data_IF_577667381011
#
_entry.id   IF_577667381011
#
_cell.length_a   1.000
_cell.length_b   1.000
_cell.length_c   1.000
_cell.angle_alpha   90.00
_cell.angle_beta   90.00
_cell.angle_gamma   90.00
#
_symmetry.space_group_name_H-M   'P 1'
#
loop_
_entity.id
_entity.type
_entity.pdbx_description
1 polymer ?
#
# COMPACT_ATOMS: atom_id res chain seq x y z
N UNK A 1 12.13 25.47 -14.67
CA UNK A 1 10.77 25.09 -15.65
C UNK A 1 11.28 23.15 -15.54
N UNK A 2 10.70 22.27 -15.46
CA UNK A 2 11.43 21.51 -15.42
C UNK A 2 10.08 20.52 -15.84
N UNK A 3 9.75 20.14 -16.97
CA UNK A 3 7.97 19.12 -17.90
C UNK A 3 8.36 17.56 -17.46
N UNK A 4 9.42 17.07 -16.47
CA UNK A 4 9.11 15.49 -16.67
C UNK A 4 8.98 15.34 -15.65
N UNK A 5 8.55 14.75 -14.53
CA UNK A 5 8.11 14.65 -13.40
C UNK A 5 6.52 13.67 -13.33
N UNK A 6 6.19 13.00 -14.21
CA UNK A 6 4.41 12.16 -14.23
C UNK A 6 4.26 10.93 -14.28
N UNK A 7 5.40 10.57 -15.03
CA UNK A 7 4.78 9.06 -15.57
C UNK A 7 5.46 7.71 -14.67
N UNK A 8 5.89 7.47 -13.54
CA UNK A 8 6.05 5.68 -13.03
C UNK A 8 5.52 5.58 -11.44
N UNK A 9 4.20 5.31 -11.20
CA UNK A 9 3.75 4.94 -10.34
C UNK A 9 2.93 3.78 -10.36
N UNK A 10 2.75 2.87 -11.28
CA UNK A 10 1.74 2.22 -11.51
C UNK A 10 2.57 0.60 -11.16
N UNK A 11 3.55 0.58 -10.64
CA UNK A 11 4.33 -1.23 -10.82
C UNK A 11 4.21 -1.81 -9.75
N UNK A 12 3.95 -1.62 -8.42
CA UNK A 12 4.08 -2.35 -7.21
C UNK A 12 2.85 -2.79 -6.73
N UNK A 13 1.36 -2.83 -7.45
CA UNK A 13 0.40 -4.10 -7.21
C UNK A 13 0.30 -5.04 -8.44
N UNK A 14 1.18 -4.31 -9.51
CA UNK A 14 1.02 -5.73 -10.65
C UNK A 14 2.05 -6.98 -10.46
N UNK A 15 2.51 -6.66 -10.22
CA UNK A 15 3.58 -7.87 -9.67
C UNK A 15 2.72 -9.26 -9.25
N UNK A 16 2.20 -9.02 -8.19
CA UNK A 16 1.29 -10.27 -7.51
C UNK A 16 0.00 -10.86 -8.37
N UNK A 17 -0.23 -10.23 -9.32
CA UNK A 17 -1.90 -10.29 -9.66
C UNK A 17 -1.90 -11.07 -11.15
N UNK A 18 -0.93 -10.17 -12.00
CA UNK A 18 -0.49 -11.07 -13.51
C UNK A 18 -0.07 -12.28 -13.80
N UNK A 19 0.54 -12.93 -12.67
CA UNK A 19 0.55 -14.21 -13.48
C UNK A 19 -0.39 -15.43 -13.64
N UNK A 20 -1.77 -15.31 -13.52
CA UNK A 20 -2.45 -15.58 -13.88
C UNK A 20 -3.46 -16.08 -14.60
N UNK A 21 -3.29 -15.04 -15.96
CA UNK A 21 -3.88 -15.11 -16.63
C UNK A 21 -3.75 -15.63 -18.05
N UNK A 22 -3.22 -17.24 -18.61
CA UNK A 22 -3.46 -17.60 -19.77
C UNK A 22 -3.80 -19.08 -19.75
N UNK A 23 -5.28 -18.76 -20.41
CA UNK A 23 -5.91 -19.65 -21.56
C UNK A 23 -5.47 -20.89 -20.73
N UNK A 24 -6.71 -22.08 -19.92
CA UNK A 24 -6.99 -23.18 -20.83
C UNK A 24 -8.50 -23.49 -21.48
N UNK A 25 -8.25 -24.21 -22.43
CA UNK A 25 -9.23 -24.49 -22.95
C UNK A 25 -10.82 -24.83 -22.82
N UNK A 26 -11.54 -24.45 -23.46
CA UNK A 26 -13.34 -24.78 -23.03
C UNK A 26 -13.68 -26.42 -22.65
N UNK A 27 -14.25 -26.28 -21.92
CA UNK A 27 -14.97 -27.19 -21.33
C UNK A 27 -16.50 -26.91 -21.12
N UNK A 28 -17.40 -27.42 -22.32
CA UNK A 28 -18.47 -27.63 -22.35
C UNK A 28 -19.39 -27.61 -21.22
N UNK A 29 -20.82 -26.93 -21.09
CA UNK A 29 -21.45 -27.18 -19.97
C UNK A 29 -22.14 -28.79 -19.79
N UNK A 30 -22.14 -29.73 -18.94
CA UNK A 30 -23.29 -30.25 -18.91
C UNK A 30 -24.59 -30.27 -17.95
N UNK A 31 -25.85 -31.06 -18.83
CA UNK A 31 -26.76 -30.45 -18.27
C UNK A 31 -27.85 -30.50 -16.97
N UNK A 32 -28.47 -29.28 -16.62
CA UNK A 32 -29.05 -29.11 -15.32
C UNK A 32 -29.78 -30.51 -14.82
N UNK A 33 -30.48 -31.07 -13.98
CA UNK A 33 -31.27 -31.84 -13.31
C UNK A 33 -31.81 -30.87 -11.81
N UNK A 34 -33.10 -30.84 -12.35
CA UNK A 34 -34.47 -30.07 -11.36
C UNK A 34 -34.48 -31.02 -10.58
N UNK A 35 -34.74 -30.72 -9.19
CA UNK A 35 -34.90 -31.41 -8.06
C UNK A 35 -36.21 -30.57 -7.30
N UNK A 36 -37.20 -30.49 -6.96
CA UNK A 36 -38.00 -29.51 -6.32
C UNK A 36 -38.24 -29.70 -4.30
N UNK A 37 -38.50 -28.41 -4.10
CA UNK A 37 -39.51 -28.81 -3.16
C UNK A 37 -39.28 -29.38 -1.18
N UNK A 38 -38.87 -28.92 -0.68
CA UNK A 38 -40.42 -28.78 0.47
C UNK A 38 -40.49 -27.73 1.64
N UNK A 39 -41.10 -26.97 1.87
CA UNK A 39 -41.45 -26.17 2.65
C UNK A 39 -41.01 -26.81 4.62
N UNK A 40 -41.03 -26.13 5.06
CA UNK A 40 -41.38 -26.08 6.58
C UNK A 40 -41.09 -24.92 7.70
N UNK A 41 -42.14 -23.87 7.96
CA UNK A 41 -41.77 -23.48 9.63
C UNK A 41 -41.16 -23.20 10.58
N UNK A 42 -41.49 -21.80 10.79
CA UNK A 42 -40.88 -20.96 11.56
C UNK A 42 -41.52 -20.94 13.07
N UNK A 43 -40.57 -21.18 13.86
CA UNK A 43 -41.43 -21.36 15.33
C UNK A 43 -40.81 -19.60 15.91
N UNK A 44 -41.85 -19.60 16.92
CA UNK A 44 -42.03 -18.34 17.55
C UNK A 44 -40.83 -17.68 18.32
N UNK A 45 -41.19 -15.99 18.59
CA UNK A 45 -40.48 -15.12 18.96
C UNK A 45 -41.31 -15.19 20.83
N UNK A 46 -39.98 -15.21 21.28
CA UNK A 46 -40.39 -14.80 23.13
C UNK A 46 -40.31 -13.41 23.75
N UNK A 47 -41.07 -12.96 24.42
CA UNK A 47 -41.14 -11.88 24.66
C UNK A 47 -40.03 -10.93 25.50
N UNK A 48 -39.96 -9.94 25.37
CA UNK A 48 -39.15 -8.31 25.99
C UNK A 48 -39.70 -8.83 27.83
N UNK A 49 -38.35 -8.66 28.84
CA UNK A 49 -38.81 -7.99 29.61
C UNK A 49 -38.89 -6.76 30.04
N UNK A 50 -39.86 -5.66 30.52
CA UNK A 50 -40.49 -4.72 30.80
C UNK A 50 -39.22 -3.88 31.47
N UNK A 51 -38.73 -2.76 31.13
CA UNK A 51 -37.90 -1.59 31.89
C UNK A 51 -38.29 -0.77 33.34
N UNK A 52 -37.50 -0.90 33.78
CA UNK A 52 -37.57 -0.13 34.84
C UNK A 52 -37.19 1.33 35.42
N UNK A 53 -37.20 2.29 35.42
CA UNK A 53 -36.98 3.57 35.16
C UNK A 53 -35.95 3.88 35.75
N UNK A 54 -34.89 4.36 35.65
CA UNK A 54 -33.65 5.11 35.87
C UNK A 54 -34.19 6.33 36.42
N UNK A 55 -33.50 7.01 37.68
CA UNK A 55 -33.59 8.66 38.07
C UNK A 55 -32.54 9.32 37.66
N UNK A 56 -32.89 10.31 37.14
CA UNK A 56 -32.04 10.95 36.69
C UNK A 56 -31.16 11.60 37.11
N UNK A 57 -29.80 11.33 36.66
CA UNK A 57 -28.42 11.28 37.15
C UNK A 57 -27.85 13.17 36.69
N UNK A 58 -27.85 13.99 38.08
CA UNK A 58 -27.52 15.46 37.29
C UNK A 58 -26.24 15.90 36.35
N UNK A 59 -26.34 16.38 35.39
CA UNK A 59 -25.38 16.66 34.55
C UNK A 59 -24.20 17.47 35.53
N UNK A 60 -22.78 17.27 35.11
CA UNK A 60 -21.86 17.89 35.30
C UNK A 60 -21.70 19.67 34.97
N UNK A 61 -21.41 20.22 35.69
CA UNK A 61 -21.29 21.51 35.65
C UNK A 61 -20.63 21.99 34.57
N UNK A 62 -19.77 22.19 33.70
CA UNK A 62 -18.51 22.53 32.52
C UNK A 62 -17.95 22.97 33.77
N UNK A 63 -16.46 22.59 34.06
CA UNK A 63 -15.44 23.58 34.83
C UNK A 63 -14.61 24.16 33.35
N UNK A 64 -15.12 25.54 33.40
CA UNK A 64 -14.66 26.33 33.11
C UNK A 64 -12.95 25.92 32.98
N UNK A 65 -11.78 25.82 32.44
CA UNK A 65 -10.86 25.38 32.13
C UNK A 65 -10.06 25.88 30.88
N UNK A 66 -10.48 27.46 30.50
CA UNK A 66 -9.62 28.17 29.96
C UNK A 66 -8.59 28.62 30.63
N UNK A 67 -7.53 27.31 30.56
CA UNK A 67 -5.75 27.19 30.19
C UNK A 67 -5.40 28.11 28.73
N UNK A 68 -5.67 29.06 28.68
CA UNK A 68 -5.26 29.43 27.37
C UNK A 68 -4.19 28.82 26.41
N UNK A 69 -4.03 28.39 25.49
CA UNK A 69 -3.59 27.87 24.41
C UNK A 69 -2.66 28.67 24.15
N UNK A 70 -1.24 28.90 24.72
CA UNK A 70 -0.14 30.26 24.40
C UNK A 70 -0.09 29.72 22.76
N UNK A 71 -0.64 30.29 22.20
CA UNK A 71 -0.25 30.43 20.60
C UNK A 71 1.36 29.91 20.38
N UNK A 72 1.27 28.68 20.21
CA UNK A 72 3.01 28.73 19.42
C UNK A 72 3.57 29.90 18.33
N UNK A 73 4.58 29.96 18.93
CA UNK A 73 5.51 30.68 18.01
C UNK A 73 5.17 29.84 16.32
N UNK A 74 5.12 31.45 15.88
CA UNK A 74 5.19 31.21 13.95
C UNK A 74 6.65 30.07 13.89
N UNK A 75 6.22 28.97 12.81
CA UNK A 75 7.87 27.94 12.68
C UNK A 75 8.91 28.97 12.22
N UNK A 76 9.75 28.45 12.58
CA UNK A 76 11.14 29.22 11.48
C UNK A 76 11.32 29.06 10.40
N UNK A 77 11.78 29.29 9.63
CA UNK A 77 12.16 29.32 8.12
C UNK A 77 13.02 28.11 8.06
N UNK A 78 14.11 27.45 9.11
CA UNK A 78 14.78 26.68 9.59
C UNK A 78 14.26 25.25 9.55
N UNK A 79 13.33 25.11 10.35
CA UNK A 79 12.52 24.32 11.00
C UNK A 79 11.06 23.95 9.46
N UNK A 80 11.04 24.61 8.77
CA UNK A 80 10.41 24.52 7.52
C UNK A 80 11.51 23.72 6.36
N UNK A 81 12.28 24.79 6.15
CA UNK A 81 13.10 24.25 5.44
C UNK A 81 13.49 22.17 5.85
N UNK A 82 14.40 22.39 7.03
CA UNK A 82 14.34 20.80 7.17
C UNK A 82 12.92 19.91 7.32
N UNK A 83 11.62 20.36 7.30
CA UNK A 83 10.55 19.18 7.33
C UNK A 83 10.54 19.46 5.92
N UNK A 84 10.25 20.17 4.52
CA UNK A 84 10.21 20.18 3.33
C UNK A 84 11.66 18.98 2.75
N UNK A 85 12.62 19.21 3.36
CA UNK A 85 13.62 18.36 3.23
C UNK A 85 13.55 17.07 3.06
N UNK A 86 12.70 16.73 4.44
CA UNK A 86 12.70 15.09 5.28
C UNK A 86 11.49 14.33 4.21
N UNK A 87 9.91 15.44 3.62
CA UNK A 87 9.28 14.93 3.15
C UNK A 87 10.13 14.68 1.70
N UNK A 88 10.60 15.34 0.98
CA UNK A 88 11.36 15.45 -0.32
C UNK A 88 11.68 14.16 -0.11
N UNK A 89 12.87 14.15 0.37
CA UNK A 89 13.77 12.69 0.40
C UNK A 89 13.26 11.72 0.36
N UNK A 90 12.01 11.31 1.32
CA UNK A 90 11.16 9.86 1.90
C UNK A 90 10.15 9.86 0.45
N UNK A 91 9.51 10.98 -0.20
CA UNK A 91 8.88 10.85 -1.38
C UNK A 91 9.86 10.26 -2.68
N UNK A 92 11.12 10.83 -2.59
CA UNK A 92 12.01 10.04 -3.75
C UNK A 92 12.55 9.12 -3.95
N UNK A 93 12.79 8.32 -2.14
CA UNK A 93 13.01 7.23 -1.76
C UNK A 93 11.68 6.05 -1.76
N UNK A 94 10.65 6.67 -1.82
CA UNK A 94 9.64 5.27 -2.01
C UNK A 94 9.25 5.50 -3.57
N UNK A 95 9.52 6.03 -4.46
CA UNK A 95 9.62 6.05 -6.05
C UNK A 95 10.58 5.05 -6.46
N UNK A 96 11.91 5.34 -5.58
CA UNK A 96 13.13 4.72 -5.93
C UNK A 96 12.73 2.96 -5.50
N UNK A 97 12.10 2.79 -3.88
CA UNK A 97 11.72 1.36 -4.01
C UNK A 97 10.70 0.75 -4.14
N UNK A 98 9.63 1.71 -5.05
CA UNK A 98 8.40 1.25 -6.17
C UNK A 98 8.67 1.39 -7.86
N UNK A 99 10.48 1.27 -7.76
CA UNK A 99 10.81 0.83 -9.65
C UNK A 99 12.26 0.10 -9.43
N UNK A 100 12.40 -0.51 -10.68
CA UNK A 100 13.55 -0.97 -11.42
C UNK A 100 13.71 -2.05 -10.55
N UNK A 101 14.81 -2.53 -9.71
CA UNK A 101 15.46 -3.49 -8.94
C UNK A 101 14.43 -3.82 -7.57
N UNK A 102 14.24 -2.60 -7.52
CA UNK A 102 13.62 -2.99 -6.05
C UNK A 102 11.81 -3.64 -6.47
N UNK A 103 11.58 -3.14 -7.41
CA UNK A 103 9.91 -3.53 -7.73
C UNK A 103 10.43 -4.99 -8.76
N UNK A 104 11.05 -5.22 -9.39
CA UNK A 104 11.28 -6.38 -9.35
C UNK A 104 11.56 -7.47 -8.55
N UNK A 105 11.86 -7.62 -7.30
CA UNK A 105 12.31 -8.36 -6.29
C UNK A 105 11.45 -9.12 -5.95
N UNK A 106 10.00 -8.18 -6.14
CA UNK A 106 8.53 -8.97 -5.19
C UNK A 106 8.08 -9.83 -6.98
N UNK A 107 8.15 -9.35 -7.91
CA UNK A 107 8.18 -9.88 -9.18
C UNK A 107 9.00 -11.75 -9.49
N UNK A 108 10.46 -11.54 -9.24
CA UNK A 108 11.07 -12.51 -8.76
C UNK A 108 10.54 -13.51 -7.89
N UNK A 109 9.82 -12.97 -6.36
CA UNK A 109 9.88 -13.93 -5.55
C UNK A 109 8.51 -14.62 -6.10
N UNK A 110 7.53 -14.18 -6.44
CA UNK A 110 5.96 -14.61 -7.26
C UNK A 110 6.52 -15.43 -8.05
N UNK A 111 7.25 -15.46 -8.86
CA UNK A 111 7.74 -16.27 -10.20
C UNK A 111 8.19 -17.83 -9.76
N UNK A 112 8.94 -17.42 -8.18
CA UNK A 112 9.69 -18.58 -7.65
C UNK A 112 8.56 -19.35 -7.16
N UNK A 113 7.58 -18.47 -6.18
CA UNK A 113 6.46 -19.12 -5.84
C UNK A 113 5.65 -19.91 -7.00
N UNK A 114 5.43 -19.46 -8.45
CA UNK A 114 4.66 -20.40 -9.07
C UNK A 114 5.18 -21.40 -9.37
N UNK A 115 6.47 -21.58 -9.78
CA UNK A 115 7.59 -22.38 -10.37
C UNK A 115 7.37 -23.48 -9.38
N UNK A 116 7.69 -23.08 -7.85
CA UNK A 116 7.80 -24.12 -7.11
C UNK A 116 6.11 -25.04 -6.83
N UNK A 117 5.40 -24.59 -7.34
CA UNK A 117 3.69 -25.04 -7.61
C UNK A 117 3.60 -25.58 -8.79
N UNK A 118 3.65 -25.16 -9.80
CA UNK A 118 3.08 -25.26 -11.35
C UNK A 118 4.19 -26.43 -11.81
N UNK A 119 5.86 -25.73 -11.55
CA UNK A 119 7.04 -26.38 -11.85
C UNK A 119 7.21 -25.79 -13.65
N UNK A 120 6.48 -24.29 -13.59
CA UNK A 120 6.92 -23.66 -15.12
C UNK A 120 7.37 -22.42 -14.28
N UNK A 121 8.57 -21.80 -14.73
CA UNK A 121 9.03 -20.62 -14.64
C UNK A 121 8.84 -19.74 -15.52
N UNK A 122 8.64 -18.43 -15.19
CA UNK A 122 8.61 -16.96 -16.22
C UNK A 122 9.65 -16.22 -16.35
N UNK A 123 9.77 -15.62 -17.05
CA UNK A 123 11.50 -15.15 -17.83
C UNK A 123 11.48 -13.86 -17.42
N UNK A 124 12.60 -13.90 -16.34
CA UNK A 124 12.57 -12.74 -15.21
C UNK A 124 13.05 -11.14 -16.08
N UNK A 125 12.54 -9.91 -15.23
CA UNK A 125 12.71 -9.06 -16.13
C UNK A 125 14.28 -9.01 -16.50
N UNK A 126 14.22 -7.69 -17.17
CA UNK A 126 15.31 -7.31 -17.77
C UNK A 126 16.33 -6.51 -16.89
N UNK A 127 17.16 -6.57 -16.56
CA UNK A 127 18.37 -5.95 -15.74
C UNK A 127 18.99 -4.98 -16.45
N UNK A 128 18.81 -3.47 -15.54
CA UNK A 128 19.45 -1.56 -16.21
C UNK A 128 20.37 -1.69 -15.13
N UNK A 129 21.70 -2.37 -15.34
CA UNK A 129 22.56 -1.61 -13.82
C UNK A 129 22.92 -0.25 -13.63
N UNK A 130 23.05 0.42 -14.95
CA UNK A 130 22.72 2.02 -14.35
C UNK A 130 21.74 2.83 -14.30
N UNK A 131 20.38 1.98 -14.24
CA UNK A 131 19.22 2.13 -13.52
C UNK A 131 19.55 2.47 -11.68
N UNK A 132 19.26 0.79 -11.78
CA UNK A 132 19.98 0.28 -10.53
C UNK A 132 20.56 1.29 -9.53
N UNK A 133 21.83 1.45 -9.96
CA UNK A 133 22.67 2.65 -9.46
C UNK A 133 22.10 3.80 -9.30
N UNK A 134 21.58 4.01 -9.72
CA UNK A 134 20.63 5.05 -9.99
C UNK A 134 19.54 5.33 -8.60
N UNK A 135 18.60 4.55 -8.36
CA UNK A 135 17.70 4.15 -7.46
C UNK A 135 18.30 3.78 -6.22
N UNK A 136 19.36 3.14 -5.82
CA UNK A 136 20.43 3.45 -4.89
C UNK A 136 20.53 4.39 -4.06
N UNK A 137 21.09 5.64 -4.81
CA UNK A 137 21.57 6.56 -4.75
C UNK A 137 20.50 7.81 -4.17
N UNK A 138 19.28 7.13 -4.46
CA UNK A 138 18.10 7.97 -3.94
C UNK A 138 17.61 7.56 -2.46
N UNK A 139 18.15 6.17 -2.15
CA UNK A 139 18.12 6.21 -0.67
C UNK A 139 19.11 5.90 0.14
N UNK A 140 20.21 7.15 -0.17
CA UNK A 140 21.13 7.94 0.72
C UNK A 140 20.61 8.53 1.02
N UNK A 141 20.11 9.47 2.23
CA UNK A 141 20.13 10.32 2.77
C UNK A 141 21.22 11.32 2.66
N UNK A 142 20.86 13.12 3.00
CA UNK A 142 21.19 13.96 2.85
C UNK A 142 22.12 14.17 3.98
N UNK A 143 23.30 14.18 3.55
CA UNK A 143 24.11 14.50 5.19
C UNK A 143 23.22 15.92 6.61
N UNK A 144 23.09 15.28 7.84
CA UNK A 144 22.45 16.08 8.38
C UNK A 144 20.80 16.31 8.76
N UNK A 145 20.47 15.58 7.73
CA UNK A 145 18.77 15.47 7.66
C UNK A 145 18.24 14.21 8.19
N UNK A 146 19.25 13.09 9.05
CA UNK A 146 18.81 12.81 10.31
C UNK A 146 20.10 12.03 11.17
N UNK A 147 19.72 11.90 12.30
CA UNK A 147 20.96 11.85 13.53
C UNK A 147 21.80 10.82 12.69
N UNK A 148 22.90 11.02 13.50
CA UNK A 148 24.28 10.42 13.20
C UNK A 148 24.01 8.47 12.72
N UNK A 149 23.35 7.77 13.94
CA UNK A 149 22.86 6.79 14.12
C UNK A 149 21.80 6.38 12.99
N UNK A 150 20.73 7.25 13.06
CA UNK A 150 19.87 6.80 11.67
C UNK A 150 20.38 7.00 10.26
N UNK A 151 21.37 7.69 10.50
CA UNK A 151 22.06 7.81 8.90
C UNK A 151 23.30 5.97 8.38
N UNK A 152 23.59 5.77 9.86
CA UNK A 152 24.41 4.66 9.73
C UNK A 152 23.30 3.31 9.81
N UNK A 153 21.92 3.72 10.14
CA UNK A 153 20.92 2.39 10.62
C UNK A 153 20.45 2.10 8.76
N UNK A 154 20.51 3.65 8.21
CA UNK A 154 19.41 3.76 7.24
C UNK A 154 20.39 3.13 5.70
N UNK A 155 21.78 3.31 6.40
CA UNK A 155 22.97 2.60 5.11
C UNK A 155 23.12 1.96 5.32
N UNK A 156 22.67 0.93 6.38
CA UNK A 156 23.34 -0.72 6.44
C UNK A 156 21.72 -1.30 6.22
N UNK A 157 20.88 -0.73 6.58
CA UNK A 157 19.49 -1.47 5.77
C UNK A 157 19.31 -1.12 3.94
N UNK A 158 20.35 0.28 3.49
CA UNK A 158 20.06 0.06 1.82
C UNK A 158 20.84 -0.84 1.85
N UNK A 159 22.55 -0.88 2.46
CA UNK A 159 23.27 -2.17 1.83
C UNK A 159 22.91 -3.48 1.82
N UNK A 160 21.96 -3.98 2.95
CA UNK A 160 21.32 -5.46 3.16
C UNK A 160 20.32 -5.55 1.85
N UNK A 161 19.11 -4.75 2.01
CA UNK A 161 18.48 -4.52 0.06
C UNK A 161 19.30 -4.96 -1.12
N UNK A 162 20.40 -4.52 -0.99
CA UNK A 162 21.33 -4.35 -2.49
C UNK A 162 22.14 -5.67 -2.23
N UNK A 163 22.11 -5.97 -1.08
CA UNK A 163 22.70 -7.30 -1.31
C UNK A 163 21.58 -9.02 -1.29
N UNK A 164 20.63 -8.60 -0.97
CA UNK A 164 19.09 -9.10 -1.02
C UNK A 164 19.10 -10.13 -2.15
N UNK A 165 19.03 -8.24 -2.91
CA UNK A 165 18.69 -8.11 -4.36
C UNK A 165 19.73 -9.38 -5.43
N UNK A 166 20.87 -8.69 -5.42
CA UNK A 166 22.09 -9.49 -5.56
C UNK A 166 22.13 -11.00 -6.19
N UNK A 167 21.53 -11.44 -4.98
CA UNK A 167 21.60 -13.17 -4.27
C UNK A 167 20.47 -13.15 -4.62
N UNK A 168 19.08 -12.89 -4.76
CA UNK A 168 18.06 -13.10 -5.49
C UNK A 168 18.35 -13.48 -7.55
N UNK A 169 18.85 -12.07 -7.58
CA UNK A 169 19.18 -12.07 -9.25
C UNK A 169 19.98 -13.50 -9.48
N UNK A 170 20.81 -13.98 -9.31
CA UNK A 170 21.44 -14.91 -9.18
C UNK A 170 21.48 -15.97 -8.94
N UNK A 171 20.67 -16.34 -8.02
CA UNK A 171 19.58 -17.35 -7.84
C UNK A 171 19.12 -17.75 -8.70
N UNK A 172 17.63 -17.29 -9.51
CA UNK A 172 16.89 -16.91 -9.87
C UNK A 172 17.34 -17.41 -11.73
N UNK A 173 18.69 -16.62 -11.79
CA UNK A 173 19.77 -17.33 -13.12
C UNK A 173 19.64 -18.56 -12.67
N UNK A 174 20.36 -19.28 -12.00
CA UNK A 174 20.77 -20.25 -11.68
C UNK A 174 19.32 -21.13 -12.06
N UNK A 175 18.38 -20.83 -11.59
CA UNK A 175 17.07 -21.50 -11.32
C UNK A 175 16.43 -21.41 -13.15
N UNK A 176 16.55 -20.21 -14.04
CA UNK A 176 16.26 -20.39 -15.39
C UNK A 176 17.63 -21.34 -16.23
N UNK A 177 18.31 -21.25 -15.46
CA UNK A 177 19.49 -22.11 -16.19
C UNK A 177 19.56 -23.48 -15.87
N UNK A 178 19.31 -23.87 -14.89
CA UNK A 178 18.42 -25.36 -14.54
C UNK A 178 17.57 -26.08 -15.17
N UNK A 179 16.32 -25.33 -14.78
CA UNK A 179 15.15 -25.02 -15.62
C UNK A 179 15.15 -25.30 -17.28
N UNK A 180 16.24 -24.69 -18.26
CA UNK A 180 16.52 -25.10 -19.64
C UNK A 180 17.01 -26.43 -19.69
N UNK A 181 18.20 -26.79 -18.90
CA UNK A 181 18.87 -27.74 -19.08
C UNK A 181 18.21 -28.81 -18.90
N UNK A 182 17.64 -29.49 -20.12
CA UNK A 182 16.95 -31.29 -20.39
C UNK A 182 17.91 -32.06 -20.15
N UNK A 183 19.37 -32.22 -19.19
CA UNK A 183 19.69 -32.99 -19.46
C UNK A 183 20.03 -33.46 -17.67
N UNK A 184 19.20 -32.62 -17.18
CA UNK A 184 19.64 -32.71 -15.20
C UNK A 184 18.26 -33.52 -14.84
N UNK A 185 18.46 -35.07 -14.49
CA UNK A 185 17.37 -35.84 -13.61
C UNK A 185 17.73 -36.25 -12.12
N UNK A 186 17.11 -35.23 -11.56
CA UNK A 186 17.42 -34.45 -9.98
C UNK A 186 15.98 -34.87 -9.34
N UNK A 187 14.94 -35.54 -10.19
CA UNK A 187 13.61 -34.56 -9.46
C UNK A 187 12.91 -33.33 -8.86
N UNK A 188 13.80 -32.35 -9.34
CA UNK A 188 13.50 -31.05 -9.28
C UNK A 188 14.48 -30.73 -8.00
N UNK A 189 15.13 -31.53 -6.93
CA UNK A 189 15.99 -31.25 -5.84
C UNK A 189 16.47 -29.74 -5.70
N UNK A 190 17.52 -29.55 -6.67
CA UNK A 190 18.02 -28.22 -7.14
C UNK A 190 17.67 -27.06 -7.33
N UNK A 191 16.32 -27.42 -8.05
CA UNK A 191 15.09 -26.36 -8.59
C UNK A 191 14.53 -26.05 -7.32
N UNK A 192 14.03 -27.18 -6.20
CA UNK A 192 13.63 -26.71 -5.05
C UNK A 192 14.65 -25.89 -4.16
N UNK A 193 15.46 -26.16 -3.98
CA UNK A 193 16.75 -25.57 -3.28
C UNK A 193 17.12 -24.26 -4.01
N UNK A 194 17.11 -23.94 -5.76
CA UNK A 194 17.16 -22.27 -5.66
C UNK A 194 15.91 -21.65 -5.43
N UNK A 195 14.99 -22.54 -5.63
CA UNK A 195 13.83 -21.81 -5.34
C UNK A 195 13.84 -20.78 -3.53
N UNK A 196 13.64 -21.79 -2.61
CA UNK A 196 14.11 -21.50 -0.99
C UNK A 196 15.33 -20.69 -0.86
N UNK A 197 16.34 -20.59 -1.88
CA UNK A 197 17.08 -19.77 -1.43
C UNK A 197 16.79 -18.14 -2.17
N UNK A 198 16.06 -18.60 -2.92
CA UNK A 198 15.38 -17.10 -3.83
C UNK A 198 14.13 -16.50 -2.62
N UNK A 199 13.51 -17.05 -2.03
CA UNK A 199 13.11 -16.48 -1.23
C UNK A 199 13.08 -16.34 0.10
N UNK A 200 14.48 -16.91 0.51
CA UNK A 200 14.65 -16.22 1.99
C UNK A 200 15.45 -15.23 1.90
N UNK A 201 16.36 -14.84 -0.10
CA UNK A 201 16.73 -13.53 0.16
C UNK A 201 15.79 -12.64 -0.32
N UNK A 202 14.29 -12.57 -0.25
CA UNK A 202 13.25 -12.09 -0.52
C UNK A 202 12.98 -11.23 0.81
N UNK A 203 12.54 -12.63 1.81
CA UNK A 203 12.71 -12.36 3.29
C UNK A 203 13.45 -11.30 4.19
N UNK A 204 14.73 -11.49 3.61
CA UNK A 204 15.72 -10.32 3.92
C UNK A 204 15.65 -9.29 3.62
N UNK A 205 15.18 -8.81 2.08
CA UNK A 205 15.15 -8.04 1.47
C UNK A 205 13.96 -6.92 2.23
N UNK A 206 13.04 -7.73 2.12
CA UNK A 206 11.39 -7.06 2.51
C UNK A 206 12.00 -6.57 4.45
N UNK A 207 12.54 -7.55 5.43
CA UNK A 207 12.69 -7.18 6.53
C UNK A 207 14.08 -5.98 6.32
N UNK A 208 14.01 -5.19 5.37
CA UNK A 208 15.66 -4.42 5.70
C UNK A 208 14.72 -3.52 4.56
N UNK A 209 13.99 -3.28 4.23
CA UNK A 209 13.04 -2.28 3.48
C UNK A 209 11.99 -1.58 4.59
N UNK A 210 11.29 -2.31 5.03
CA UNK A 210 10.55 -2.18 6.41
C UNK A 210 11.25 -1.60 7.60
N UNK A 211 12.33 -2.08 7.80
CA UNK A 211 12.93 -1.01 8.66
C UNK A 211 13.14 0.24 8.45
N UNK A 212 14.24 0.10 7.18
CA UNK A 212 14.38 1.25 6.43
C UNK A 212 13.19 2.59 6.11
N UNK A 213 12.42 1.81 5.87
CA UNK A 213 10.69 2.71 5.88
C UNK A 213 10.43 2.98 7.29
N UNK A 214 10.45 2.39 8.08
CA UNK A 214 10.23 2.64 9.72
C UNK A 214 10.68 4.03 10.02
N UNK A 215 12.19 4.40 9.98
CA UNK A 215 13.23 5.46 9.98
C UNK A 215 12.44 6.33 9.28
N UNK A 216 12.25 6.41 8.37
CA UNK A 216 11.96 7.31 7.19
C UNK A 216 10.76 7.92 7.55
N UNK A 217 9.57 6.88 7.71
CA UNK A 217 8.45 7.62 7.49
C UNK A 217 8.09 8.20 9.14
N UNK A 218 8.61 7.65 10.04
CA UNK A 218 8.50 8.01 11.70
C UNK A 218 9.06 9.83 11.73
N UNK A 219 9.94 10.35 10.95
CA UNK A 219 10.45 11.43 10.66
C UNK A 219 9.39 12.51 9.58
N UNK A 220 9.48 11.74 8.57
CA UNK A 220 8.52 12.55 7.20
C UNK A 220 7.18 12.95 7.85
N UNK A 221 6.92 12.27 8.38
CA UNK A 221 5.38 11.58 8.81
C UNK A 221 4.62 13.01 10.03
N UNK A 222 5.37 13.41 11.26
CA UNK A 222 5.71 14.84 11.62
C UNK A 222 6.02 15.77 10.92
N UNK A 223 6.69 15.46 9.85
CA UNK A 223 7.41 16.67 9.28
C UNK A 223 5.92 17.11 8.26
N UNK A 224 5.37 16.46 7.48
CA UNK A 224 4.52 16.44 6.32
C UNK A 224 3.34 17.39 7.56
N UNK A 225 2.68 16.60 8.57
CA UNK A 225 2.05 16.93 9.38
C UNK A 225 2.27 18.81 10.09
N UNK A 226 3.56 18.96 10.17
CA UNK A 226 3.98 20.64 10.40
C UNK A 226 3.78 21.12 9.30
N UNK A 227 4.26 20.53 7.97
CA UNK A 227 3.80 21.45 6.35
C UNK A 227 2.67 22.26 6.18
N UNK A 228 1.83 20.77 6.63
CA UNK A 228 0.73 21.05 6.52
C UNK A 228 -0.43 21.95 7.28
N UNK A 229 0.17 22.26 8.06
CA UNK A 229 -0.58 23.51 9.47
C UNK A 229 -0.74 24.54 8.42
N UNK A 230 -2.04 25.04 9.05
CA UNK A 230 -2.93 26.46 8.33
C UNK A 230 -2.78 25.81 6.96
N UNK A 231 -2.90 24.39 6.13
CA UNK A 231 -3.48 24.20 4.66
C UNK A 231 -4.90 24.54 5.16
N UNK A 232 -5.09 24.54 3.90
CA UNK A 232 -6.58 24.58 3.29
C UNK A 232 -7.45 23.52 3.00
N UNK A 233 -6.25 22.02 2.86
CA UNK A 233 -6.61 20.51 2.33
C UNK A 233 -6.07 20.21 3.60
N UNK A 234 -5.49 20.62 4.55
CA UNK A 234 -4.60 19.88 5.80
C UNK A 234 -5.65 18.38 5.79
N UNK A 235 -6.75 18.60 6.42
CA UNK A 235 -7.40 17.45 6.59
C UNK A 235 -7.72 16.46 5.65
N UNK A 236 -8.27 16.92 4.21
CA UNK A 236 -8.04 15.88 3.01
C UNK A 236 -7.00 15.25 2.65
N UNK A 237 -5.54 15.92 2.61
CA UNK A 237 -4.58 15.12 2.76
C UNK A 237 -4.19 14.50 3.95
N UNK A 238 -4.22 14.65 5.02
CA UNK A 238 -3.77 13.67 6.05
C UNK A 238 -4.85 12.41 5.67
N UNK A 239 -6.03 12.53 5.70
CA UNK A 239 -6.95 11.44 5.47
C UNK A 239 -6.91 10.84 3.99
N UNK A 240 -6.24 11.44 3.27
CA UNK A 240 -5.76 10.39 2.26
C UNK A 240 -4.83 9.53 2.45
N UNK A 241 -3.60 10.07 3.35
CA UNK A 241 -2.26 9.52 3.04
C UNK A 241 -2.88 8.17 4.79
N UNK A 242 -3.56 8.12 5.33
CA UNK A 242 -4.27 7.42 6.27
C UNK A 242 -4.72 6.19 5.27
N UNK A 243 -5.72 6.40 4.52
CA UNK A 243 -6.37 5.89 3.40
C UNK A 243 -5.48 5.03 2.50
N UNK A 244 -4.13 5.66 2.23
CA UNK A 244 -3.03 4.93 1.40
C UNK A 244 -2.96 3.53 2.48
N UNK A 245 -2.01 4.19 3.71
CA UNK A 245 -1.93 3.30 4.90
C UNK A 245 -2.61 2.23 5.16
N UNK A 246 -3.84 2.96 4.98
CA UNK A 246 -4.66 1.04 5.10
C UNK A 246 -5.04 -0.22 3.88
N UNK A 247 -4.68 1.07 2.57
CA UNK A 247 -4.26 0.44 1.55
C UNK A 247 -3.03 -0.63 1.54
N UNK A 248 -1.87 -0.52 2.21
CA UNK A 248 -0.38 -1.10 2.76
C UNK A 248 -1.09 -2.06 3.29
N UNK A 249 -1.39 -2.11 4.22
CA UNK A 249 -1.55 -3.41 5.58
C UNK A 249 -2.92 -4.26 4.71
N UNK A 250 -3.87 -3.50 3.98
CA UNK A 250 -4.99 -4.50 3.57
C UNK A 250 -4.02 -5.45 2.40
N UNK A 251 -3.10 -4.70 1.94
CA UNK A 251 -2.17 -5.53 0.47
C UNK A 251 -0.98 -6.52 1.25
N UNK A 252 -0.20 -6.25 2.44
CA UNK A 252 0.09 -6.93 3.01
C UNK A 252 -0.08 -8.14 3.63
N UNK A 253 -1.83 -8.40 4.43
CA UNK A 253 -2.75 -9.32 4.74
C UNK A 253 -3.13 -10.80 3.91
N UNK A 254 -3.44 -9.67 2.35
CA UNK A 254 -3.80 -10.66 1.16
C UNK A 254 -2.55 -11.33 0.99
N UNK A 255 -1.17 -11.49 1.20
CA UNK A 255 -0.35 -11.85 0.29
C UNK A 255 -0.43 -13.22 1.67
N UNK A 256 -0.87 -13.26 2.37
CA UNK A 256 -0.74 -14.46 3.60
C UNK A 256 -1.88 -15.54 2.98
N UNK A 257 -1.15 -16.95 3.43
CA UNK A 257 -1.88 -18.20 2.36
C UNK A 257 -3.37 -18.16 3.01
N UNK A 258 -3.47 -17.39 4.41
CA UNK A 258 -4.89 -17.33 5.13
C UNK A 258 -4.93 -15.26 5.35
N UNK A 259 -5.72 -15.03 4.66
CA UNK A 259 -5.85 -13.54 5.23
C UNK A 259 -6.78 -13.73 6.36
N UNK A 260 -6.13 -12.64 7.30
CA UNK A 260 -6.80 -12.75 8.59
C UNK A 260 -8.09 -11.72 8.30
N UNK A 261 -9.23 -12.65 8.30
CA UNK A 261 -10.45 -11.63 8.24
C UNK A 261 -11.01 -10.91 8.85
N UNK A 262 -10.60 -10.91 10.31
CA UNK A 262 -11.01 -9.71 11.37
C UNK A 262 -9.97 -8.57 10.65
N UNK A 263 -9.05 -9.26 11.10
CA UNK A 263 -7.80 -7.31 10.79
C UNK A 263 -8.22 -6.87 9.69
N UNK A 264 -8.77 -7.55 8.51
CA UNK A 264 -9.05 -6.69 7.46
C UNK A 264 -10.36 -6.29 7.58
N UNK A 265 -11.40 -7.13 8.40
CA UNK A 265 -12.58 -6.04 8.55
C UNK A 265 -12.34 -5.00 9.36
N UNK A 266 -11.47 -4.56 10.24
CA UNK A 266 -10.98 -3.78 11.28
C UNK A 266 -10.41 -2.43 10.62
N UNK A 267 -9.31 -3.11 9.77
CA UNK A 267 -8.80 -2.44 8.67
C UNK A 267 -10.02 -1.46 8.09
N UNK A 268 -10.64 -1.86 7.01
CA UNK A 268 -11.94 -1.92 6.40
C UNK A 268 -13.17 -0.55 7.11
N UNK A 269 -13.09 -1.11 8.45
CA UNK A 269 -14.05 0.11 9.57
C UNK A 269 -13.03 1.15 9.58
N UNK A 270 -11.84 1.28 9.56
CA UNK A 270 -10.73 2.51 9.87
C UNK A 270 -10.61 3.55 8.46
N UNK A 271 -10.68 2.21 7.64
CA UNK A 271 -11.06 3.52 6.22
C UNK A 271 -12.06 3.75 6.15
N UNK A 272 -13.42 3.14 6.55
CA UNK A 272 -14.39 4.05 6.04
C UNK A 272 -14.90 5.43 7.21
N UNK A 273 -14.23 5.12 7.95
CA UNK A 273 -14.06 6.63 9.26
C UNK A 273 -12.87 7.72 8.56
N UNK A 274 -12.41 7.17 8.00
CA UNK A 274 -11.03 8.13 7.10
C UNK A 274 -11.82 9.00 5.89
N UNK A 275 -12.31 7.95 4.89
CA UNK A 275 -13.45 8.60 3.79
C UNK A 275 -14.43 9.53 4.66
N UNK A 276 -15.39 9.20 5.61
CA UNK A 276 -16.25 10.00 6.32
C UNK A 276 -15.67 11.30 6.55
N UNK A 277 -14.78 11.40 7.46
CA UNK A 277 -14.10 12.70 8.09
C UNK A 277 -13.15 13.14 6.41
N UNK A 278 -12.49 12.43 5.49
CA UNK A 278 -12.40 13.70 4.18
C UNK A 278 -13.34 14.24 3.29
N UNK A 279 -14.61 13.33 3.76
CA UNK A 279 -15.88 13.90 2.85
C UNK A 279 -16.15 15.18 3.53
N UNK A 280 -15.88 15.22 5.13
CA UNK A 280 -16.88 16.28 5.44
C UNK A 280 -16.71 17.92 4.99
N UNK A 281 -18.14 18.57 4.85
CA UNK A 281 -17.86 20.08 4.65
C UNK A 281 -17.19 20.70 6.08
N UNK A 282 -16.23 22.25 5.50
CA UNK A 282 -16.14 22.73 4.06
C UNK A 282 -14.89 22.14 3.60
N UNK A 283 -14.94 22.09 1.86
CA UNK A 283 -14.19 21.82 1.21
C UNK A 283 -13.34 23.00 0.62
N UNK A 284 -12.15 23.71 1.14
CA UNK A 284 -11.72 24.83 1.42
C UNK A 284 -10.91 24.99 -0.13
N UNK A 285 -11.28 24.35 -1.08
CA UNK A 285 -10.49 24.83 -2.48
C UNK A 285 -11.45 24.80 -3.49
N UNK A 286 -11.10 25.78 -4.52
CA UNK A 286 -12.42 25.38 -5.59
C UNK A 286 -12.64 24.18 -6.19
N UNK A 287 -14.00 24.59 -6.40
CA UNK A 287 -14.77 23.14 -6.98
C UNK A 287 -13.70 22.32 -8.29
N UNK A 288 -13.25 22.65 -8.94
CA UNK A 288 -12.45 22.02 -10.18
C UNK A 288 -11.22 21.06 -8.98
N UNK A 289 -10.97 21.10 -7.60
CA UNK A 289 -10.08 20.58 -7.15
C UNK A 289 -10.70 19.55 -6.57
N UNK A 290 -11.67 19.67 -5.55
CA UNK A 290 -12.71 19.56 -4.59
C UNK A 290 -13.07 18.00 -5.78
N UNK A 291 -13.59 18.36 -7.20
CA UNK A 291 -14.24 17.14 -8.00
C UNK A 291 -13.28 15.83 -7.83
N UNK A 292 -11.66 15.88 -8.25
CA UNK A 292 -10.97 14.29 -8.09
C UNK A 292 -10.71 13.71 -7.04
N UNK A 293 -10.83 15.22 -5.78
CA UNK A 293 -10.53 14.45 -4.33
C UNK A 293 -11.95 13.36 -4.34
N UNK A 294 -13.53 14.13 -4.46
CA UNK A 294 -14.64 13.34 -4.54
C UNK A 294 -14.42 11.92 -5.21
N UNK A 295 -13.65 12.04 -6.57
CA UNK A 295 -13.98 11.18 -6.91
C UNK A 295 -12.30 9.70 -6.67
N UNK A 296 -11.35 10.25 -5.65
CA UNK A 296 -10.71 9.54 -4.55
C UNK A 296 -11.59 8.92 -3.70
N UNK A 297 -12.34 9.37 -2.84
CA UNK A 297 -12.91 8.73 -1.94
C UNK A 297 -13.84 8.24 -2.24
N UNK A 298 -14.84 8.27 -3.68
CA UNK A 298 -15.50 6.78 -4.15
C UNK A 298 -14.84 5.64 -4.59
N UNK A 299 -13.73 6.01 -4.91
CA UNK A 299 -13.03 4.39 -5.80
C UNK A 299 -11.81 4.16 -4.45
N UNK A 300 -11.91 4.73 -3.00
CA UNK A 300 -11.73 4.43 -1.70
C UNK A 300 -12.68 3.18 -1.06
N UNK A 301 -13.99 4.09 -1.31
CA UNK A 301 -15.10 3.44 -0.65
C UNK A 301 -15.22 2.10 -1.78
N UNK A 302 -15.12 1.85 -2.97
CA UNK A 302 -15.11 0.38 -4.30
C UNK A 302 -14.15 -0.32 -3.54
N UNK A 303 -12.94 0.26 -3.31
CA UNK A 303 -11.91 -0.72 -3.00
C UNK A 303 -12.24 -1.70 -1.85
N UNK A 304 -12.50 -0.39 -0.32
CA UNK A 304 -13.32 -1.16 1.56
C UNK A 304 -14.11 -2.30 0.69
N UNK A 305 -15.43 -2.14 0.05
CA UNK A 305 -16.97 -2.85 -0.47
C UNK A 305 -16.02 -4.18 -1.26
N UNK A 306 -14.67 -4.21 -2.18
CA UNK A 306 -14.16 -5.21 -2.64
C UNK A 306 -13.64 -6.22 -1.15
N UNK A 307 -12.87 -5.42 -0.25
CA UNK A 307 -12.40 -6.23 0.81
C UNK A 307 -13.32 -6.90 1.51
N UNK A 308 -14.47 -6.24 2.21
CA UNK A 308 -15.97 -6.96 2.64
C UNK A 308 -16.25 -8.10 1.69
N UNK A 309 -16.44 -8.15 0.29
CA UNK A 309 -16.61 -8.60 -0.51
C UNK A 309 -15.83 -10.12 -0.21
N UNK A 310 -14.68 -9.93 -0.71
CA UNK A 310 -13.07 -10.98 -0.17
C UNK A 310 -13.23 -11.45 1.25
N UNK A 311 -14.02 -11.07 2.05
CA UNK A 311 -13.71 -11.67 3.29
C UNK A 311 -14.94 -12.27 3.61
N UNK A 312 -16.00 -12.16 2.69
CA UNK A 312 -17.14 -13.03 2.64
C UNK A 312 -17.53 -14.08 2.18
N UNK A 313 -16.79 -13.62 0.63
CA UNK A 313 -16.83 -14.56 0.02
C UNK A 313 -15.30 -15.51 -0.96
N UNK A 314 -14.31 -14.72 -0.09
CA UNK A 314 -12.62 -15.51 -0.83
C UNK A 314 -12.25 -14.39 -1.86
N UNK A 315 -10.96 -14.76 -1.43
CA UNK A 315 -10.19 -13.39 -2.38
C UNK A 315 -9.77 -14.39 -3.35
N UNK A 316 -10.68 -14.69 -4.27
CA UNK A 316 -10.49 -15.60 -5.77
C UNK A 316 -10.10 -14.45 -6.43
N UNK A 317 -9.58 -14.79 -8.10
CA UNK A 317 -9.16 -14.20 -8.53
C UNK A 317 -9.93 -13.26 -9.43
N UNK A 318 -11.08 -13.03 -9.24
CA UNK A 318 -11.97 -12.07 -10.00
C UNK A 318 -12.06 -10.71 -8.82
N UNK A 319 -12.06 -11.13 -7.66
CA UNK A 319 -12.29 -10.03 -6.42
C UNK A 319 -10.64 -9.59 -6.17
N UNK A 320 -9.65 -10.25 -6.43
CA UNK A 320 -8.28 -9.71 -6.45
C UNK A 320 -8.25 -8.92 -7.63
N UNK A 321 -8.31 -9.06 -8.98
CA UNK A 321 -8.57 -7.87 -10.16
C UNK A 321 -9.44 -6.89 -9.79
N UNK A 322 -10.34 -6.92 -9.17
CA UNK A 322 -11.31 -5.53 -8.76
C UNK A 322 -10.42 -4.60 -7.80
N UNK A 323 -10.12 -5.52 -6.96
CA UNK A 323 -8.93 -5.08 -5.71
C UNK A 323 -8.00 -3.72 -6.51
N UNK A 324 -7.19 -4.54 -7.19
CA UNK A 324 -6.27 -4.13 -7.90
C UNK A 324 -6.89 -2.75 -8.59
N UNK A 325 -7.64 -3.14 -9.81
CA UNK A 325 -8.53 -1.95 -10.39
C UNK A 325 -8.84 -0.76 -9.48
N UNK A 326 -9.46 -1.01 -8.44
CA UNK A 326 -9.48 0.15 -7.26
C UNK A 326 -8.98 1.01 -6.87
N UNK A 327 -7.61 -0.02 -6.51
CA UNK A 327 -6.44 0.89 -5.56
C UNK A 327 -6.05 1.92 -7.04
N UNK A 328 -5.48 0.76 -8.52
CA UNK A 328 -5.40 1.72 -9.56
C UNK A 328 -5.96 2.94 -10.05
N UNK A 329 -7.86 3.11 -9.49
CA UNK A 329 -8.47 4.07 -9.72
C UNK A 329 -8.15 5.14 -8.73
N UNK A 330 -8.06 4.79 -7.08
CA UNK A 330 -7.01 5.58 -6.00
C UNK A 330 -6.31 6.79 -6.69
N UNK A 331 -5.35 6.10 -6.54
CA UNK A 331 -4.03 6.64 -7.16
C UNK A 331 -4.53 7.42 -8.15
N UNK A 332 -4.82 6.96 -9.34
CA UNK A 332 -4.80 8.07 -10.92
C UNK A 332 -6.10 9.02 -10.13
N UNK A 333 -7.07 9.22 -9.32
CA UNK A 333 -8.00 10.06 -9.02
C UNK A 333 -7.67 11.20 -7.82
N UNK A 334 -6.28 10.48 -6.86
CA UNK A 334 -5.59 11.49 -6.22
C UNK A 334 -4.34 12.13 -6.93
N UNK A 335 -3.68 11.61 -7.79
CA UNK A 335 -2.60 11.93 -8.42
C UNK A 335 -3.04 13.37 -9.50
N UNK A 336 -4.86 13.21 -10.11
CA UNK A 336 -5.10 14.37 -10.42
C UNK A 336 -5.39 15.37 -9.68
N UNK A 337 -5.83 15.01 -8.34
CA UNK A 337 -6.45 16.32 -7.36
C UNK A 337 -5.57 16.85 -6.74
N UNK A 338 -3.99 15.80 -7.09
CA UNK A 338 -2.74 16.90 -6.68
C UNK A 338 -2.19 17.82 -7.24
N UNK A 339 -1.94 17.30 -8.91
CA UNK A 339 -2.14 18.15 -10.20
C UNK A 339 -2.97 19.65 -10.55
N UNK A 340 -4.19 19.25 -9.74
CA UNK A 340 -5.25 20.19 -10.31
C UNK A 340 -5.33 21.30 -9.27
N UNK A 341 -5.01 20.87 -7.20
CA UNK A 341 -4.60 21.96 -6.44
C UNK A 341 -3.18 22.68 -6.78
N UNK A 342 -2.49 22.09 -7.53
CA UNK A 342 -1.19 22.56 -7.81
C UNK A 342 -1.61 23.57 -8.52
N UNK A 343 -1.96 23.57 -9.46
CA UNK A 343 -2.85 24.03 -11.05
C UNK A 343 -3.33 25.26 -10.35
N UNK A 344 -3.95 25.32 -9.39
CA UNK A 344 -5.27 26.08 -8.76
C UNK A 344 -4.33 26.90 -7.65
N UNK A 345 -2.74 26.75 -7.59
CA UNK A 345 -2.27 27.21 -6.59
C UNK A 345 -2.70 26.76 -5.27
N UNK A 346 -3.18 26.41 -4.90
CA UNK A 346 -3.30 25.21 -3.85
C UNK A 346 -2.09 24.09 -3.52
N UNK A 347 -0.86 25.14 -3.40
CA UNK A 347 0.03 23.86 -2.92
C UNK A 347 -0.23 22.50 -1.97
N UNK A 348 -0.74 20.76 -3.17
CA UNK A 348 -0.39 20.18 -2.58
C UNK A 348 1.22 19.68 -2.36
N UNK A 349 1.96 19.33 -1.54
CA UNK A 349 3.85 19.32 -2.32
C UNK A 349 4.09 17.46 -1.90
N UNK A 350 2.65 16.83 -1.39
CA UNK A 350 2.83 15.80 -1.46
C UNK A 350 2.31 14.91 -2.91
N UNK A 351 3.24 13.83 -3.38
CA UNK A 351 3.13 13.33 -4.59
C UNK A 351 2.00 12.00 -3.44
N UNK A 352 1.49 11.26 -4.51
CA UNK A 352 1.00 9.85 -3.76
C UNK A 352 2.15 8.89 -2.75
N UNK A 353 2.14 8.57 -1.88
CA UNK A 353 2.70 7.36 -1.26
C UNK A 353 2.99 6.41 -2.63
N UNK A 354 4.10 6.02 -3.03
CA UNK A 354 4.06 4.62 -4.17
C UNK A 354 3.70 3.44 -3.43
N UNK A 355 2.72 2.18 -3.63
CA UNK A 355 3.01 1.50 -2.98
C UNK A 355 3.19 0.42 -3.97
#
# INVERSE_FOLDING_TARGET
MNRHSFLLTAALLSGLLLAACESGPDREPAPEESGAAASESAPARPASPEATPRSPVAAPTPSASDAGEAAAAPPSPEELARADSLVAFANAASMALASGKYAQTDVLAAYTEYYLAEWQLARRPKIDAEADAALSRRLVPPKGLFTPDQEKELAAYAKSMDKAIADMRADYRALEDYVEDASIQDDGARGKQLGERILRAHAVYTAARDGWLRIVEGLSGPAEEFLLQGHPLRRQILAANRIFAVHRKMAQLLTLPRPDREALAALGRDMEADIAEAGRPPFMAPPAVERPFRQFLKDAAAYRQGIARGAAEGFHNAVREELNRAVLACRSAYNEFVRVANEARVRVRHSTPDF
#
